data_IF_853508053249
#
_entry.id   IF_853508053249
#
_cell.length_a   1.000
_cell.length_b   1.000
_cell.length_c   1.000
_cell.angle_alpha   90.00
_cell.angle_beta   90.00
_cell.angle_gamma   90.00
#
_symmetry.space_group_name_H-M   'P 1'
#
loop_
_entity.id
_entity.type
_entity.pdbx_description
1 polymer ?
#
# COMPACT_ATOMS: atom_id res chain seq x y z
N UNK A 1 21.76 49.66 34.69
CA UNK A 1 20.33 50.90 34.99
C UNK A 1 19.49 50.35 34.64
N UNK A 2 18.29 49.89 35.61
CA UNK A 2 17.77 50.57 36.61
C UNK A 2 16.30 51.11 35.31
N UNK A 3 15.29 50.07 35.55
CA UNK A 3 13.72 50.68 36.36
C UNK A 3 12.94 51.55 35.41
N UNK A 4 11.74 51.13 34.96
CA UNK A 4 10.67 50.81 35.76
C UNK A 4 9.22 50.33 35.85
N UNK A 5 8.89 49.33 36.08
CA UNK A 5 7.06 48.85 36.45
C UNK A 5 6.24 50.06 36.33
N UNK A 6 5.30 49.63 35.52
CA UNK A 6 3.94 50.19 36.03
C UNK A 6 2.82 49.68 35.92
N UNK A 7 1.88 48.83 37.05
CA UNK A 7 0.65 48.41 36.91
C UNK A 7 -0.08 49.39 37.06
N UNK A 8 -1.14 49.27 36.69
CA UNK A 8 -2.93 49.48 36.84
C UNK A 8 -3.97 49.00 36.02
N UNK A 9 -4.73 47.83 36.63
CA UNK A 9 -5.68 47.98 37.54
C UNK A 9 -6.94 48.73 37.17
N UNK A 10 -8.04 47.83 37.41
CA UNK A 10 -9.50 47.79 37.96
C UNK A 10 -10.54 48.90 36.90
N UNK A 11 -11.58 47.94 36.68
CA UNK A 11 -12.64 47.70 37.48
C UNK A 11 -13.85 47.14 36.37
N UNK A 12 -14.07 45.73 36.71
CA UNK A 12 -15.72 45.62 37.63
C UNK A 12 -16.90 46.34 37.11
N UNK A 13 -17.61 45.66 36.84
CA UNK A 13 -18.90 45.42 37.21
C UNK A 13 -19.78 44.20 36.41
N UNK A 14 -20.71 43.57 36.88
CA UNK A 14 -21.98 43.02 37.42
C UNK A 14 -22.78 43.30 36.24
N UNK A 15 -23.89 42.35 36.08
CA UNK A 15 -25.27 42.21 36.14
C UNK A 15 -25.22 40.83 35.46
N UNK A 16 -26.25 40.20 35.90
CA UNK A 16 -27.13 39.79 36.55
C UNK A 16 -27.78 38.40 35.98
N UNK A 17 -28.44 37.06 36.72
CA UNK A 17 -28.80 35.49 36.45
C UNK A 17 -29.77 35.98 35.55
N UNK A 18 -29.83 34.64 34.73
CA UNK A 18 -31.38 33.76 34.49
C UNK A 18 -30.99 32.45 34.74
N UNK A 19 -31.54 32.14 36.09
CA UNK A 19 -31.77 30.54 36.18
C UNK A 19 -33.19 30.02 35.07
N UNK A 20 -32.51 29.18 34.35
CA UNK A 20 -33.65 27.91 34.12
C UNK A 20 -33.36 26.40 34.59
N UNK A 21 -33.76 26.43 35.51
CA UNK A 21 -33.60 24.74 35.93
C UNK A 21 -33.73 23.81 34.48
N UNK A 22 -33.49 23.13 34.51
CA UNK A 22 -33.58 21.92 33.52
C UNK A 22 -32.38 20.24 34.24
N UNK A 23 -33.79 19.42 34.44
CA UNK A 23 -33.48 18.48 35.37
C UNK A 23 -32.31 17.66 35.19
N UNK A 24 -31.45 17.65 36.46
CA UNK A 24 -30.36 16.60 36.35
C UNK A 24 -31.57 15.25 36.82
N UNK A 25 -31.34 14.22 35.49
CA UNK A 25 -31.41 12.85 35.12
C UNK A 25 -30.04 12.39 34.96
N UNK A 26 -29.55 12.02 36.49
CA UNK A 26 -28.81 11.04 36.72
C UNK A 26 -29.09 9.65 36.24
N UNK A 27 -28.81 8.61 35.39
CA UNK A 27 -28.88 7.78 35.39
C UNK A 27 -27.28 6.98 34.37
N UNK A 28 -26.67 6.64 35.38
CA UNK A 28 -25.23 6.00 35.04
C UNK A 28 -26.14 4.56 34.49
N UNK A 29 -26.04 4.46 33.07
CA UNK A 29 -25.77 3.45 32.36
C UNK A 29 -24.72 3.79 31.58
N UNK A 30 -23.55 2.65 30.88
CA UNK A 30 -23.00 2.64 30.15
C UNK A 30 -23.76 2.46 28.85
N UNK A 31 -24.33 3.15 28.20
CA UNK A 31 -24.63 2.89 27.14
C UNK A 31 -23.27 3.14 25.94
N UNK A 32 -22.96 2.34 25.19
CA UNK A 32 -22.34 2.41 23.69
C UNK A 32 -23.15 3.07 23.04
N UNK A 33 -23.92 3.89 22.62
CA UNK A 33 -25.04 4.54 21.71
C UNK A 33 -23.73 5.05 21.16
N UNK A 34 -23.65 4.48 20.08
CA UNK A 34 -22.88 4.86 18.52
C UNK A 34 -23.40 6.61 17.96
N UNK A 35 -22.35 7.19 17.92
CA UNK A 35 -23.07 8.68 17.18
C UNK A 35 -23.84 8.47 16.45
N UNK A 36 -25.10 9.17 16.15
CA UNK A 36 -25.78 9.18 15.47
C UNK A 36 -25.93 10.98 14.50
N UNK A 37 -26.19 10.47 12.89
CA UNK A 37 -26.35 12.17 12.41
C UNK A 37 -27.57 12.35 12.66
N UNK A 38 -28.09 13.83 12.39
CA UNK A 38 -29.32 14.77 12.89
C UNK A 38 -30.26 13.85 12.20
N UNK A 39 -30.61 13.05 11.52
CA UNK A 39 -31.46 12.16 10.63
C UNK A 39 -31.53 10.60 11.07
N UNK A 40 -30.83 10.17 12.06
CA UNK A 40 -30.76 9.31 12.50
C UNK A 40 -29.83 7.97 11.94
N UNK A 41 -29.13 8.13 11.48
CA UNK A 41 -28.03 7.06 11.16
C UNK A 41 -26.94 6.99 11.77
N UNK A 42 -26.38 5.68 12.05
CA UNK A 42 -25.10 5.82 13.16
C UNK A 42 -23.71 6.00 11.67
N UNK A 43 -23.01 6.84 12.71
CA UNK A 43 -21.34 7.49 11.75
C UNK A 43 -20.99 6.61 11.91
N UNK A 44 -19.83 6.46 10.69
CA UNK A 44 -18.84 5.54 10.73
C UNK A 44 -18.07 6.50 10.56
N UNK A 45 -16.76 7.05 11.13
CA UNK A 45 -15.77 7.32 10.49
C UNK A 45 -14.75 6.35 9.81
N UNK A 46 -14.46 6.87 8.39
CA UNK A 46 -13.25 6.28 7.53
C UNK A 46 -11.83 7.30 7.19
N UNK A 47 -10.74 6.30 7.21
CA UNK A 47 -9.68 7.37 6.81
C UNK A 47 -9.20 6.67 5.64
N UNK A 48 -8.42 7.63 4.74
CA UNK A 48 -7.66 6.89 3.34
C UNK A 48 -7.19 7.61 3.12
N UNK A 49 -5.85 7.19 2.15
CA UNK A 49 -4.73 8.39 1.93
C UNK A 49 -4.67 8.93 0.63
N UNK A 50 -5.96 8.26 0.02
CA UNK A 50 -5.85 8.69 -1.53
C UNK A 50 -6.49 9.62 -1.88
N UNK A 51 -5.46 10.77 -3.04
CA UNK A 51 -5.47 12.27 -2.69
C UNK A 51 -5.88 12.56 -4.31
N UNK A 52 -6.25 11.49 -5.44
CA UNK A 52 -6.04 12.08 -6.77
C UNK A 52 -7.19 11.14 -7.43
N UNK A 53 -7.50 10.91 -8.72
CA UNK A 53 -8.55 10.16 -9.43
C UNK A 53 -9.16 8.26 -8.41
N UNK A 54 -8.35 8.26 -7.73
CA UNK A 54 -8.21 6.78 -6.41
C UNK A 54 -9.02 7.52 -5.49
N UNK A 55 -9.15 8.87 -4.69
CA UNK A 55 -9.28 9.18 -3.96
C UNK A 55 -10.95 9.80 -4.47
N UNK A 56 -11.01 10.50 -5.41
CA UNK A 56 -12.24 10.83 -6.06
C UNK A 56 -13.26 9.79 -6.40
N UNK A 57 -12.97 8.55 -6.55
CA UNK A 57 -13.51 7.42 -7.31
C UNK A 57 -14.16 6.82 -5.83
N UNK A 58 -13.18 6.44 -4.71
CA UNK A 58 -13.61 6.19 -3.33
C UNK A 58 -14.69 6.98 -2.82
N UNK A 59 -14.89 8.54 -2.89
CA UNK A 59 -15.32 9.35 -2.17
C UNK A 59 -16.69 9.22 -2.91
N UNK A 60 -17.16 8.81 -4.41
CA UNK A 60 -17.93 8.47 -4.46
C UNK A 60 -18.79 7.47 -4.49
N UNK A 61 -18.04 6.59 -4.49
CA UNK A 61 -18.41 4.50 -3.76
C UNK A 61 -19.30 4.94 -2.61
N UNK A 62 -18.71 5.69 -1.72
CA UNK A 62 -19.01 5.85 -0.14
C UNK A 62 -20.29 6.79 -0.45
N UNK A 63 -20.28 7.60 -0.95
CA UNK A 63 -21.70 8.22 -1.30
C UNK A 63 -22.76 7.78 -1.90
N UNK A 64 -22.20 7.18 -2.96
CA UNK A 64 -23.79 5.95 -3.23
C UNK A 64 -23.80 4.89 -2.40
N UNK A 65 -23.03 4.21 -1.24
CA UNK A 65 -23.72 3.74 -0.51
C UNK A 65 -24.45 4.28 1.24
N UNK A 66 -23.80 5.46 0.78
CA UNK A 66 -24.55 6.54 2.25
C UNK A 66 -25.74 6.61 1.51
N UNK A 67 -26.33 7.20 0.10
CA UNK A 67 -28.00 7.08 -0.20
C UNK A 67 -28.55 5.91 -0.55
N UNK A 68 -27.67 4.50 -0.65
CA UNK A 68 -28.39 2.98 -1.01
C UNK A 68 -28.97 2.77 0.15
N UNK A 69 -28.56 3.13 1.39
CA UNK A 69 -29.78 2.78 2.55
C UNK A 69 -30.01 4.05 4.06
N UNK A 70 -31.01 3.61 4.60
CA UNK A 70 -31.20 4.70 5.47
C UNK A 70 -30.51 4.76 6.83
N UNK A 71 -29.46 3.45 7.28
CA UNK A 71 -28.93 3.09 8.44
C UNK A 71 -27.56 3.56 9.06
N UNK A 72 -26.65 3.74 8.48
CA UNK A 72 -25.16 4.32 8.11
C UNK A 72 -25.06 5.33 7.26
N UNK A 73 -23.94 6.37 7.70
CA UNK A 73 -23.43 7.15 7.41
C UNK A 73 -21.88 7.19 7.71
N UNK A 74 -21.37 6.95 6.15
CA UNK A 74 -19.78 6.62 6.10
C UNK A 74 -19.42 8.11 5.82
N UNK A 75 -18.11 8.87 6.56
CA UNK A 75 -17.78 10.28 6.88
C UNK A 75 -15.99 9.78 6.62
N UNK A 76 -15.86 9.84 5.15
CA UNK A 76 -14.44 9.58 4.36
C UNK A 76 -13.84 10.72 4.72
N UNK A 77 -12.30 10.38 5.13
CA UNK A 77 -11.59 11.16 5.49
C UNK A 77 -9.89 11.05 5.02
N UNK A 78 -9.83 12.10 4.29
CA UNK A 78 -8.64 11.99 3.27
C UNK A 78 -7.15 12.94 4.75
N UNK A 79 -6.51 11.12 4.96
CA UNK A 79 -5.20 11.72 5.81
C UNK A 79 -4.26 11.19 4.76
N UNK A 80 -2.68 12.22 5.17
CA UNK A 80 -1.75 11.39 4.27
C UNK A 80 -1.13 10.37 4.78
N UNK A 81 -0.98 9.58 3.86
CA UNK A 81 0.01 8.29 4.18
C UNK A 81 0.55 8.07 5.41
N UNK A 82 1.61 8.94 5.80
CA UNK A 82 2.74 9.45 6.82
C UNK A 82 1.95 9.10 7.95
N UNK A 83 0.64 10.18 7.86
CA UNK A 83 0.11 10.76 9.42
C UNK A 83 -0.76 9.29 9.57
N UNK A 84 -1.33 8.17 8.59
CA UNK A 84 -1.72 7.14 9.36
C UNK A 84 -0.89 5.98 9.79
N UNK A 85 0.40 6.15 9.29
CA UNK A 85 1.61 5.01 9.91
C UNK A 85 1.94 5.58 10.89
N UNK A 86 2.34 6.83 11.17
CA UNK A 86 2.55 7.63 12.64
C UNK A 86 1.42 7.67 13.65
N UNK A 87 0.63 8.25 13.36
CA UNK A 87 -0.18 8.38 14.32
C UNK A 87 -1.68 7.30 14.66
N UNK A 88 -1.56 5.72 14.26
CA UNK A 88 -3.07 5.29 14.17
C UNK A 88 -3.16 4.24 15.45
N UNK A 89 -1.82 4.06 16.53
CA UNK A 89 -1.80 3.61 17.41
C UNK A 89 -2.48 4.26 18.29
N UNK A 90 -1.65 5.40 18.55
CA UNK A 90 -2.17 6.54 19.15
C UNK A 90 -3.47 6.98 19.36
N UNK A 91 -4.05 7.24 17.91
CA UNK A 91 -5.77 7.86 18.06
C UNK A 91 -6.41 6.43 18.70
N UNK A 92 -6.22 5.55 17.94
CA UNK A 92 -7.21 4.27 18.32
C UNK A 92 -7.18 4.08 19.99
N UNK A 93 -6.01 4.15 20.60
CA UNK A 93 -5.56 3.70 22.13
C UNK A 93 -6.66 4.90 22.82
N UNK A 94 -6.27 6.15 22.19
CA UNK A 94 -7.15 7.57 22.98
C UNK A 94 -8.31 7.41 22.59
N UNK A 95 -8.82 7.09 21.86
CA UNK A 95 -10.08 6.84 21.29
C UNK A 95 -10.64 8.03 20.29
N UNK A 96 -9.82 8.80 19.56
CA UNK A 96 -9.81 9.63 18.57
C UNK A 96 -9.32 8.92 17.12
N UNK A 97 -9.31 7.91 17.00
CA UNK A 97 -9.31 7.11 15.76
C UNK A 97 -10.39 6.93 15.09
N UNK A 98 -9.94 6.34 13.88
CA UNK A 98 -11.20 6.42 12.68
C UNK A 98 -11.93 4.81 13.22
N UNK A 99 -13.01 4.43 13.03
CA UNK A 99 -13.33 3.12 12.80
C UNK A 99 -13.64 2.08 12.28
N UNK A 100 -12.67 2.58 11.11
CA UNK A 100 -11.83 1.79 10.12
C UNK A 100 -10.95 2.54 9.55
N UNK A 101 -9.77 2.01 8.02
CA UNK A 101 -9.02 2.60 7.79
C UNK A 101 -8.91 1.42 7.02
N UNK A 102 -8.17 2.55 5.39
CA UNK A 102 -7.30 1.91 4.44
C UNK A 102 -6.04 1.86 4.78
N UNK A 103 -5.19 1.04 4.65
CA UNK A 103 -3.85 0.51 4.78
C UNK A 103 -2.72 -0.24 4.35
N UNK A 104 -2.21 -0.58 4.42
CA UNK A 104 -1.40 -1.75 3.54
C UNK A 104 -1.30 -2.48 4.39
N UNK A 105 -0.59 -4.16 3.76
CA UNK A 105 -0.87 -5.19 4.85
C UNK A 105 0.36 -5.32 6.32
N UNK A 106 1.55 -4.55 6.06
CA UNK A 106 2.64 -3.82 6.36
C UNK A 106 1.90 -3.55 7.69
N UNK A 107 1.78 -2.36 8.00
CA UNK A 107 1.25 -1.87 9.16
C UNK A 107 0.18 -3.13 9.57
N UNK A 108 -0.81 -3.13 8.64
CA UNK A 108 -1.67 -3.79 9.11
C UNK A 108 -1.84 -5.38 10.03
N UNK A 109 -0.96 -6.18 9.75
CA UNK A 109 -0.09 -6.96 10.71
C UNK A 109 0.27 -6.65 11.71
N UNK A 110 1.19 -6.12 11.98
CA UNK A 110 1.40 -5.39 13.52
C UNK A 110 0.38 -5.06 14.14
N UNK A 111 -0.51 -3.85 13.58
CA UNK A 111 -1.18 -3.09 14.18
C UNK A 111 -2.59 -4.55 14.33
N UNK A 112 -2.65 -5.39 13.86
CA UNK A 112 -3.68 -6.65 14.41
C UNK A 112 -2.94 -7.37 15.75
N UNK A 113 -1.69 -7.39 15.64
CA UNK A 113 -0.94 -8.48 16.32
C UNK A 113 -1.18 -7.59 17.73
N UNK A 114 -0.79 -6.45 17.54
CA UNK A 114 -0.88 -5.72 18.85
C UNK A 114 -2.59 -4.98 19.68
N UNK A 115 -3.48 -5.49 18.84
CA UNK A 115 -4.93 -5.41 19.19
C UNK A 115 -5.21 -4.13 18.64
N UNK A 116 -4.33 -3.42 17.75
CA UNK A 116 -5.04 -1.34 17.57
C UNK A 116 -6.11 -1.87 16.48
N UNK A 117 -6.04 -3.09 15.83
CA UNK A 117 -6.94 -3.61 14.57
C UNK A 117 -7.87 -4.70 14.84
N UNK A 118 -8.93 -5.00 15.04
CA UNK A 118 -9.70 -6.38 15.67
C UNK A 118 -9.91 -7.23 14.39
N UNK A 119 -9.28 -8.49 14.24
CA UNK A 119 -9.87 -9.45 13.12
C UNK A 119 -11.47 -9.25 12.76
N UNK A 120 -11.38 -10.12 11.19
CA UNK A 120 -13.51 -9.83 11.04
C UNK A 120 -12.98 -11.31 10.12
N UNK A 121 -12.56 -11.97 10.71
CA UNK A 121 -12.81 -13.31 10.53
C UNK A 121 -14.41 -13.90 10.48
N UNK A 122 -15.09 -13.23 11.15
CA UNK A 122 -16.25 -13.37 11.35
C UNK A 122 -17.37 -12.55 9.90
N UNK A 123 -16.80 -11.98 9.35
CA UNK A 123 -17.10 -11.57 7.73
C UNK A 123 -16.93 -12.17 7.11
N UNK A 124 -15.50 -13.16 7.03
CA UNK A 124 -15.86 -14.32 6.18
C UNK A 124 -16.41 -15.42 6.39
N UNK A 125 -16.96 -15.81 7.46
CA UNK A 125 -17.92 -16.99 8.08
C UNK A 125 -19.06 -16.51 7.59
N UNK A 126 -19.80 -15.30 6.98
CA UNK A 126 -20.87 -15.45 6.75
C UNK A 126 -21.30 -15.52 5.04
N UNK A 127 -21.68 -16.41 4.98
CA UNK A 127 -21.78 -16.91 3.69
C UNK A 127 -22.61 -15.57 2.74
N UNK A 128 -22.94 -14.62 3.00
CA UNK A 128 -23.81 -13.60 2.31
C UNK A 128 -22.61 -12.49 2.05
N UNK A 129 -21.07 -12.66 2.43
CA UNK A 129 -19.98 -11.92 2.43
C UNK A 129 -19.70 -11.03 0.76
N UNK A 130 -19.91 -12.54 0.38
CA UNK A 130 -19.13 -12.29 -1.33
C UNK A 130 -17.72 -12.90 -1.24
N UNK A 131 -16.90 -13.10 -0.22
CA UNK A 131 -15.33 -13.21 -0.13
C UNK A 131 -15.01 -14.34 -0.91
N UNK A 132 -15.77 -14.96 -1.48
CA UNK A 132 -15.37 -16.46 -1.83
C UNK A 132 -15.41 -16.28 -3.65
N UNK A 133 -15.78 -14.47 -4.01
CA UNK A 133 -15.28 -13.77 -5.20
C UNK A 133 -13.92 -13.26 -5.30
N UNK A 134 -13.34 -13.25 -3.70
CA UNK A 134 -12.17 -12.24 -3.62
C UNK A 134 -10.39 -13.17 -4.06
N UNK A 135 -9.82 -12.28 -4.93
CA UNK A 135 -8.55 -13.37 -4.96
C UNK A 135 -7.85 -13.69 -4.13
N UNK A 136 -7.36 -15.28 -4.12
CA UNK A 136 -7.27 -15.77 -2.91
C UNK A 136 -6.03 -15.36 -2.45
N UNK A 137 -4.62 -15.62 -2.99
CA UNK A 137 -3.13 -14.60 -2.73
C UNK A 137 -3.67 -13.17 -2.06
N UNK A 138 -4.31 -12.30 -2.61
CA UNK A 138 -4.64 -10.98 -1.63
C UNK A 138 -5.34 -11.18 -0.22
N UNK A 139 -6.18 -12.37 0.20
CA UNK A 139 -6.26 -12.29 1.49
C UNK A 139 -5.53 -13.27 1.80
N UNK A 140 -5.03 -14.27 1.46
CA UNK A 140 -3.66 -14.94 1.98
C UNK A 140 -2.65 -13.65 3.41
N UNK A 141 -2.32 -12.67 2.46
CA UNK A 141 -1.77 -11.66 3.20
C UNK A 141 -2.46 -10.82 4.35
N UNK A 142 -3.80 -11.20 4.74
CA UNK A 142 -3.75 -10.75 5.89
C UNK A 142 -4.50 -11.99 6.74
N UNK A 143 -3.95 -12.96 6.22
CA UNK A 143 -4.37 -14.19 7.33
C UNK A 143 -3.38 -14.28 8.20
N UNK A 144 -3.31 -14.33 9.62
CA UNK A 144 -2.53 -14.47 10.27
C UNK A 144 -3.00 -15.37 11.39
N UNK A 145 -1.82 -15.71 12.14
CA UNK A 145 -1.59 -16.91 13.66
C UNK A 145 -1.64 -15.45 14.81
N UNK A 146 -2.73 -15.68 15.23
CA UNK A 146 -2.85 -14.28 16.66
C UNK A 146 -3.36 -15.44 17.39
N UNK A 147 -2.51 -15.93 18.37
CA UNK A 147 -2.43 -16.52 19.92
C UNK A 147 -3.09 -17.82 19.22
N UNK A 148 -2.29 -18.66 18.59
CA UNK A 148 -2.48 -19.66 18.22
C UNK A 148 -3.61 -20.24 16.96
N UNK A 149 -4.75 -19.19 16.77
CA UNK A 149 -5.74 -18.94 15.77
C UNK A 149 -5.30 -18.48 14.58
N UNK A 150 -6.03 -19.21 13.62
CA UNK A 150 -5.65 -18.48 12.09
C UNK A 150 -6.44 -17.27 12.01
N UNK A 151 -6.16 -16.23 11.79
CA UNK A 151 -7.77 -14.91 12.02
C UNK A 151 -7.43 -14.37 10.62
N UNK A 152 -8.35 -13.54 9.77
CA UNK A 152 -8.63 -12.57 8.90
C UNK A 152 -8.63 -11.49 9.28
N UNK A 153 -7.92 -10.77 9.46
CA UNK A 153 -7.76 -9.46 9.93
C UNK A 153 -7.82 -7.84 8.74
N UNK A 154 -8.24 -8.05 8.24
CA UNK A 154 -8.43 -6.59 6.88
C UNK A 154 -9.65 -7.53 6.00
N UNK A 155 -10.11 -6.76 4.86
CA UNK A 155 -10.66 -6.72 3.86
C UNK A 155 -9.96 -6.22 2.68
N UNK A 156 -9.52 -7.28 1.50
CA UNK A 156 -9.39 -6.20 0.30
C UNK A 156 -9.88 -5.04 -0.28
N UNK A 157 -8.95 -4.25 -0.06
CA UNK A 157 -9.47 -2.84 -0.77
C UNK A 157 -9.23 -2.50 -2.36
N UNK A 158 -8.12 -3.26 -2.53
CA UNK A 158 -7.17 -2.81 -3.43
C UNK A 158 -6.25 -3.68 -3.74
N UNK A 159 -5.06 -3.54 -4.76
CA UNK A 159 -4.33 -4.36 -4.76
C UNK A 159 -3.40 -3.47 -5.98
N UNK A 160 -1.66 -2.84 -5.98
CA UNK A 160 -1.17 -2.73 -6.82
C UNK A 160 0.08 -3.05 -7.47
N UNK A 161 -0.19 -4.01 -8.31
CA UNK A 161 1.34 -4.80 -9.21
C UNK A 161 1.81 -3.38 -9.75
N UNK A 162 3.30 -3.79 -9.50
CA UNK A 162 4.07 -3.18 -9.97
C UNK A 162 4.22 -3.87 -11.38
N UNK A 163 4.92 -2.58 -12.29
CA UNK A 163 5.53 -3.08 -14.06
C UNK A 163 6.63 -2.08 -14.37
N UNK A 164 7.02 -2.40 -15.49
CA UNK A 164 7.87 -1.29 -16.36
C UNK A 164 6.78 -0.72 -17.08
N UNK A 165 6.54 0.62 -16.58
CA UNK A 165 6.04 1.77 -17.46
C UNK A 165 7.18 2.39 -18.72
N UNK A 166 6.38 2.75 -19.89
CA UNK A 166 7.74 3.15 -21.04
C UNK A 166 7.48 3.83 -21.91
N UNK A 167 7.61 4.80 -22.32
CA UNK A 167 7.20 6.27 -23.08
C UNK A 167 7.71 5.23 -24.50
N UNK A 168 6.55 5.13 -25.28
CA UNK A 168 6.28 4.39 -26.47
C UNK A 168 7.03 5.15 -27.32
N UNK A 169 7.16 6.27 -27.69
CA UNK A 169 7.97 7.23 -28.53
C UNK A 169 8.96 7.26 -28.23
N UNK A 170 9.62 6.98 -26.97
CA UNK A 170 11.63 7.18 -27.10
C UNK A 170 11.55 5.57 -27.28
N UNK A 171 10.71 4.58 -26.86
CA UNK A 171 10.97 2.89 -27.09
C UNK A 171 11.08 2.83 -29.01
N UNK A 172 10.04 3.21 -29.63
CA UNK A 172 10.18 3.27 -30.63
C UNK A 172 11.31 4.04 -31.33
N UNK A 173 11.45 4.96 -31.06
CA UNK A 173 12.81 5.77 -31.82
C UNK A 173 14.16 5.31 -31.27
N UNK A 174 14.40 4.54 -31.18
CA UNK A 174 15.06 3.63 -30.47
C UNK A 174 15.46 2.00 -31.49
N UNK A 175 14.17 2.36 -31.63
CA UNK A 175 13.88 1.28 -33.05
C UNK A 175 13.60 -0.22 -32.05
N UNK A 176 13.27 -0.10 -31.07
CA UNK A 176 12.30 -1.04 -30.21
C UNK A 176 10.84 -1.59 -30.76
N UNK A 177 10.45 -2.60 -30.48
CA UNK A 177 9.53 -3.24 -30.56
C UNK A 177 8.81 -3.85 -29.39
N UNK A 178 7.69 -4.43 -29.83
CA UNK A 178 7.53 -5.51 -28.40
C UNK A 178 7.86 -6.44 -28.18
N UNK A 179 8.58 -7.17 -29.17
CA UNK A 179 9.27 -8.17 -29.34
C UNK A 179 10.70 -8.29 -28.39
N UNK A 180 11.19 -6.75 -28.39
CA UNK A 180 12.03 -6.36 -27.30
C UNK A 180 12.24 -6.41 -25.53
N UNK A 181 10.86 -6.83 -25.37
CA UNK A 181 10.50 -6.95 -23.92
C UNK A 181 11.37 -7.68 -22.93
N UNK A 182 11.88 -6.74 -21.98
CA UNK A 182 13.07 -7.63 -21.16
C UNK A 182 12.14 -8.38 -20.48
N UNK A 183 12.63 -9.98 -20.83
CA UNK A 183 12.22 -11.06 -19.71
C UNK A 183 13.38 -10.88 -18.27
N UNK A 184 14.58 -10.74 -18.39
CA UNK A 184 15.65 -10.72 -17.44
C UNK A 184 15.99 -9.18 -17.10
N UNK A 185 16.71 -9.42 -15.89
CA UNK A 185 17.49 -8.15 -15.49
C UNK A 185 18.34 -7.91 -16.18
N UNK A 186 18.98 -8.20 -17.05
CA UNK A 186 20.24 -8.41 -18.09
C UNK A 186 19.68 -7.90 -19.30
N UNK A 187 18.22 -7.96 -19.78
CA UNK A 187 17.79 -7.52 -21.01
C UNK A 187 17.10 -6.29 -20.52
N UNK A 188 16.75 -6.19 -19.16
CA UNK A 188 16.67 -4.46 -18.88
C UNK A 188 17.52 -3.61 -18.74
N UNK A 189 18.67 -3.86 -18.82
CA UNK A 189 20.00 -3.06 -18.43
C UNK A 189 20.45 -2.84 -19.85
N UNK A 190 20.33 -4.04 -20.80
CA UNK A 190 20.78 -3.60 -22.41
C UNK A 190 19.40 -2.32 -22.95
N UNK A 191 18.36 -2.66 -22.63
CA UNK A 191 17.12 -1.80 -23.47
C UNK A 191 17.64 -0.31 -22.48
N UNK A 192 17.68 -0.22 -21.68
CA UNK A 192 17.84 0.80 -20.80
C UNK A 192 19.12 1.76 -21.46
N UNK A 193 19.97 0.88 -21.53
CA UNK A 193 21.63 1.68 -22.15
C UNK A 193 20.86 1.99 -23.67
N UNK A 194 20.13 1.21 -24.20
CA UNK A 194 19.80 1.61 -25.89
C UNK A 194 18.92 2.75 -25.37
N UNK A 195 18.37 3.25 -24.47
CA UNK A 195 17.46 4.31 -24.00
C UNK A 195 18.22 5.53 -24.03
N UNK A 196 19.07 5.25 -23.68
CA UNK A 196 20.23 6.40 -22.35
C UNK A 196 20.77 7.08 -23.47
N UNK A 197 20.91 8.69 -23.55
CA UNK A 197 21.25 9.09 -24.55
C UNK A 197 22.79 10.04 -23.67
N UNK A 198 23.70 9.70 -24.49
CA UNK A 198 25.23 10.09 -24.34
C UNK A 198 25.77 11.14 -23.83
N UNK A 199 24.31 12.33 -23.94
CA UNK A 199 24.95 13.81 -23.81
C UNK A 199 23.90 14.08 -22.56
N UNK A 200 22.94 13.10 -21.70
CA UNK A 200 22.72 13.03 -20.49
C UNK A 200 21.24 13.95 -20.57
N UNK A 201 20.53 13.84 -21.94
CA UNK A 201 19.34 14.50 -21.66
C UNK A 201 18.38 13.30 -21.70
N UNK A 202 18.69 12.10 -21.67
CA UNK A 202 17.78 11.34 -21.42
C UNK A 202 18.65 9.69 -20.75
N UNK A 203 17.96 9.73 -19.31
CA UNK A 203 18.10 8.14 -19.23
C UNK A 203 17.06 7.22 -18.84
N UNK A 204 17.62 5.94 -19.49
CA UNK A 204 17.07 4.87 -19.89
C UNK A 204 15.69 4.39 -18.76
N UNK A 205 16.18 4.39 -17.61
CA UNK A 205 15.23 4.17 -16.46
C UNK A 205 14.87 4.98 -15.38
N UNK A 206 14.16 5.12 -14.95
CA UNK A 206 14.20 5.82 -13.21
C UNK A 206 14.02 4.93 -12.39
N UNK A 207 15.05 4.26 -11.46
CA UNK A 207 14.95 3.60 -10.44
C UNK A 207 15.14 3.89 -9.61
N UNK A 208 14.15 4.03 -8.33
CA UNK A 208 14.38 4.53 -7.10
C UNK A 208 15.19 4.05 -6.16
N UNK A 209 16.06 4.82 -5.25
CA UNK A 209 16.88 3.91 -4.82
C UNK A 209 16.56 2.48 -3.69
N UNK A 210 14.81 2.87 -3.28
CA UNK A 210 14.15 2.53 -2.44
C UNK A 210 13.19 1.58 -3.06
N UNK A 211 12.54 0.53 -1.97
CA UNK A 211 11.37 0.11 -3.29
C UNK A 211 11.47 -1.61 -3.79
N UNK A 212 12.58 -1.61 -3.57
CA UNK A 212 13.41 -3.07 -4.28
C UNK A 212 13.09 -4.03 -3.39
N UNK A 213 12.28 -4.67 -2.07
CA UNK A 213 11.95 -5.23 -1.52
C UNK A 213 11.11 -6.29 -2.06
N UNK A 214 10.18 -6.26 -2.91
CA UNK A 214 9.82 -7.09 -3.57
C UNK A 214 10.78 -8.03 -4.72
N UNK A 215 11.50 -8.10 -4.79
CA UNK A 215 12.38 -8.19 -5.95
C UNK A 215 13.73 -9.19 -5.41
N UNK A 216 13.88 -8.54 -3.86
CA UNK A 216 14.43 -9.84 -3.41
C UNK A 216 14.31 -11.21 -3.61
N UNK A 217 15.09 -11.90 -3.73
CA UNK A 217 14.52 -13.32 -3.33
C UNK A 217 15.42 -13.74 -2.06
N UNK A 218 14.34 -14.52 -1.37
CA UNK A 218 14.94 -15.53 -0.09
C UNK A 218 14.67 -16.91 -0.44
N UNK A 219 14.49 -17.91 0.60
CA UNK A 219 14.77 -19.17 -0.01
C UNK A 219 13.33 -19.23 -0.41
N UNK A 220 12.59 -19.40 -1.30
CA UNK A 220 11.44 -19.31 -2.03
C UNK A 220 10.14 -18.47 -0.90
N UNK A 221 10.56 -17.76 0.37
CA UNK A 221 9.70 -16.67 0.58
C UNK A 221 9.75 -15.33 1.02
N UNK A 222 10.90 -15.08 -0.16
CA UNK A 222 11.60 -13.24 0.02
C UNK A 222 12.59 -13.37 0.96
N UNK A 223 12.25 -11.80 1.70
CA UNK A 223 13.73 -11.50 2.79
C UNK A 223 13.59 -12.74 4.16
N UNK A 224 12.45 -13.42 4.57
CA UNK A 224 12.39 -14.06 5.95
C UNK A 224 11.73 -15.46 5.23
N UNK A 225 11.51 -16.37 5.83
CA UNK A 225 11.01 -17.47 5.62
C UNK A 225 10.04 -17.89 6.69
N UNK A 226 8.98 -18.37 6.74
CA UNK A 226 7.90 -18.48 7.79
C UNK A 226 8.20 -19.06 8.82
N UNK A 227 9.46 -19.96 8.96
CA UNK A 227 10.25 -20.38 10.44
C UNK A 227 11.09 -19.46 11.07
N UNK A 228 10.53 -17.74 11.02
CA UNK A 228 11.21 -16.87 11.73
C UNK A 228 13.04 -16.39 11.46
N UNK A 229 13.43 -16.95 10.30
CA UNK A 229 14.79 -16.78 9.74
C UNK A 229 14.65 -15.74 8.26
N UNK A 230 15.94 -15.39 8.67
CA UNK A 230 16.74 -14.55 7.10
C UNK A 230 16.90 -15.08 6.24
N UNK A 231 16.49 -14.94 5.45
CA UNK A 231 16.26 -15.43 3.91
C UNK A 231 17.12 -14.34 2.89
N UNK A 232 17.61 -13.25 3.22
CA UNK A 232 17.77 -12.28 2.17
C UNK A 232 20.15 -12.12 1.92
N UNK A 233 20.28 -12.95 2.88
CA UNK A 233 21.99 -13.35 2.09
C UNK A 233 22.01 -14.61 1.33
N UNK A 234 21.43 -14.19 0.14
CA UNK A 234 22.14 -15.70 -1.21
C UNK A 234 22.57 -14.95 -2.19
N UNK A 235 23.34 -15.58 -2.68
CA UNK A 235 23.80 -15.39 -3.70
C UNK A 235 23.12 -14.67 -5.09
N UNK A 236 21.99 -14.79 -5.07
CA UNK A 236 20.63 -14.47 -6.21
C UNK A 236 20.59 -13.01 -6.03
N UNK A 237 20.42 -12.45 -4.59
CA UNK A 237 20.25 -11.19 -4.21
C UNK A 237 21.53 -10.80 -4.21
N UNK A 238 22.57 -11.40 -4.29
CA UNK A 238 24.23 -10.44 -3.99
C UNK A 238 24.15 -10.25 -5.64
N UNK A 239 23.75 -10.80 -6.41
CA UNK A 239 23.99 -10.94 -8.00
C UNK A 239 22.87 -9.75 -8.62
N UNK A 240 21.32 -9.81 -7.91
CA UNK A 240 20.62 -8.99 -7.93
C UNK A 240 21.04 -7.29 -7.86
N UNK A 241 21.85 -7.17 -6.49
CA UNK A 241 22.13 -6.11 -6.20
C UNK A 241 23.31 -5.50 -6.87
N UNK A 242 24.37 -6.38 -7.09
CA UNK A 242 25.38 -6.19 -8.26
C UNK A 242 24.65 -5.41 -9.53
N UNK A 243 23.64 -6.57 -10.17
CA UNK A 243 22.78 -5.73 -11.06
C UNK A 243 22.47 -4.43 -11.40
N UNK A 244 21.59 -4.01 -10.39
CA UNK A 244 21.05 -2.74 -10.19
C UNK A 244 21.62 -1.77 -9.62
N UNK A 245 23.41 -1.89 -8.88
CA UNK A 245 24.24 -1.19 -8.90
C UNK A 245 24.81 -1.15 -10.41
N UNK A 246 24.81 -1.69 -11.00
CA UNK A 246 25.34 -1.52 -12.99
C UNK A 246 24.54 -0.29 -13.57
N UNK A 247 22.83 -0.46 -13.20
CA UNK A 247 22.00 0.27 -13.51
C UNK A 247 22.89 2.55 -13.28
N UNK A 248 22.77 2.11 -12.06
CA UNK A 248 23.62 3.54 -11.58
C UNK A 248 24.66 4.15 -12.18
N UNK A 249 25.94 2.65 -12.27
CA UNK A 249 27.32 3.33 -12.56
C UNK A 249 27.28 2.84 -14.22
N UNK A 250 26.91 2.72 -14.27
CA UNK A 250 26.20 2.85 -16.05
C UNK A 250 25.57 4.23 -16.66
N UNK A 251 25.26 4.87 -15.39
CA UNK A 251 24.53 6.28 -16.10
C UNK A 251 23.21 6.01 -16.35
N UNK A 252 22.88 4.83 -16.81
CA UNK A 252 21.28 4.56 -16.96
C UNK A 252 20.14 5.21 -15.85
N UNK A 253 20.60 5.45 -15.26
CA UNK A 253 19.40 5.91 -13.94
C UNK A 253 20.43 6.44 -13.13
N UNK A 254 19.43 7.55 -12.25
CA UNK A 254 20.29 8.41 -11.11
C UNK A 254 19.67 8.07 -10.00
N UNK A 255 21.01 7.69 -9.13
CA UNK A 255 21.00 6.97 -7.61
C UNK A 255 20.27 8.98 -6.81
N UNK A 256 19.79 8.52 -5.68
CA UNK A 256 19.05 9.68 -5.00
C UNK A 256 17.54 9.93 -5.27
N UNK A 257 17.10 9.17 -5.99
CA UNK A 257 15.73 9.26 -6.29
C UNK A 257 14.69 8.76 -5.40
N UNK A 258 13.67 8.96 -4.81
CA UNK A 258 12.46 8.03 -4.00
C UNK A 258 11.46 7.90 -5.33
N UNK A 259 10.16 7.05 -5.07
CA UNK A 259 9.09 6.99 -6.31
C UNK A 259 9.32 8.11 -6.48
N UNK A 260 8.76 9.46 -6.11
CA UNK A 260 7.97 10.62 -6.27
C UNK A 260 8.82 11.30 -7.49
N UNK A 261 10.06 10.99 -7.02
CA UNK A 261 11.26 11.51 -8.41
C UNK A 261 11.53 11.01 -9.73
N UNK A 262 11.06 9.36 -9.44
CA UNK A 262 11.16 8.77 -10.06
C UNK A 262 10.19 8.89 -11.33
N UNK A 263 8.98 8.68 -10.89
CA UNK A 263 7.83 9.04 -11.48
C UNK A 263 8.18 10.31 -12.19
N UNK A 264 8.42 11.39 -11.57
CA UNK A 264 8.93 12.83 -11.96
C UNK A 264 9.27 12.58 -13.45
N UNK A 265 10.45 12.36 -13.20
CA UNK A 265 11.74 11.95 -14.40
C UNK A 265 11.09 11.35 -15.59
N UNK A 266 10.20 10.10 -15.57
CA UNK A 266 9.43 9.61 -16.23
C UNK A 266 8.46 10.81 -17.35
N UNK A 267 7.68 10.88 -16.14
CA UNK A 267 6.48 12.45 -16.51
C UNK A 267 7.25 13.43 -17.12
N UNK A 268 8.63 13.75 -16.76
CA UNK A 268 9.13 14.90 -17.40
C UNK A 268 9.46 14.87 -18.63
N UNK A 269 9.38 13.55 -18.84
CA UNK A 269 10.41 12.25 -20.17
C UNK A 269 12.28 12.84 -20.08
N UNK A 270 12.52 13.18 -18.92
CA UNK A 270 13.86 12.36 -18.07
C UNK A 270 14.43 11.46 -18.41
N UNK A 271 13.39 10.20 -18.10
CA UNK A 271 13.46 9.18 -18.58
C UNK A 271 12.47 8.30 -19.37
N UNK A 272 13.20 7.30 -19.67
CA UNK A 272 12.25 6.78 -21.12
C UNK A 272 11.35 5.24 -20.23
N UNK A 273 11.68 5.09 -19.34
CA UNK A 273 11.14 4.32 -18.76
C UNK A 273 11.06 4.43 -16.95
N UNK A 274 9.75 3.72 -16.06
CA UNK A 274 10.27 3.63 -14.67
C UNK A 274 8.91 2.35 -13.94
N UNK A 275 9.90 2.14 -13.01
CA UNK A 275 8.90 0.79 -12.24
C UNK A 275 8.38 1.31 -11.17
N UNK A 276 6.64 1.19 -11.40
CA UNK A 276 6.04 1.79 -10.51
C UNK A 276 4.58 0.97 -10.32
N UNK A 277 3.55 1.34 -9.74
CA UNK A 277 2.23 0.92 -9.26
C UNK A 277 0.82 1.81 -10.61
N UNK A 278 -0.08 0.97 -10.59
CA UNK A 278 -1.05 1.64 -11.97
C UNK A 278 -1.52 3.07 -11.99
N UNK A 279 -1.11 3.71 -10.65
CA UNK A 279 -1.51 5.15 -10.83
C UNK A 279 -0.68 5.79 -12.16
N UNK A 280 0.03 5.40 -12.27
CA UNK A 280 1.07 5.85 -13.25
C UNK A 280 0.21 5.47 -14.69
N UNK A 281 -0.71 5.30 -15.25
CA UNK A 281 -1.56 5.11 -16.18
C UNK A 281 -2.37 6.04 -16.16
N UNK A 282 -2.91 6.95 -15.38
CA UNK A 282 -3.56 8.10 -15.16
C UNK A 282 -2.69 9.33 -15.31
N UNK A 283 -1.55 9.26 -14.18
CA UNK A 283 -0.81 10.24 -14.63
C UNK A 283 0.32 10.24 -15.86
N UNK A 284 0.68 9.55 -16.52
CA UNK A 284 1.10 9.83 -17.59
C UNK A 284 0.00 9.93 -19.06
N UNK A 285 -1.57 9.92 -18.73
CA UNK A 285 -2.12 10.08 -20.05
C UNK A 285 -3.11 11.59 -19.38
N UNK A 286 -2.62 11.99 -18.19
CA UNK A 286 -2.93 13.40 -18.36
C UNK A 286 -1.90 14.58 -18.25
N UNK A 287 -0.83 13.97 -18.85
CA UNK A 287 0.73 14.54 -18.93
C UNK A 287 0.68 14.15 -20.69
N UNK A 288 -0.20 14.09 -21.39
CA UNK A 288 -0.33 13.12 -22.45
C UNK A 288 0.75 12.61 -23.03
N UNK A 289 1.06 11.91 -22.37
CA UNK A 289 2.56 10.70 -22.62
C UNK A 289 1.88 9.59 -23.08
N UNK A 290 2.46 9.02 -24.59
CA UNK A 290 2.15 7.91 -24.97
C UNK A 290 2.97 6.62 -24.07
N UNK A 291 2.13 5.44 -23.75
CA UNK A 291 2.98 4.57 -22.58
C UNK A 291 2.14 3.67 -22.80
N UNK A 292 2.85 2.40 -22.48
CA UNK A 292 2.71 0.65 -22.38
C UNK A 292 3.31 0.53 -21.10
N UNK A 293 2.94 -0.90 -20.49
CA UNK A 293 3.75 -0.99 -19.72
C UNK A 293 4.14 -2.46 -20.61
N UNK A 294 5.07 -3.66 -19.81
CA UNK A 294 5.73 -4.95 -19.75
C UNK A 294 5.91 -5.49 -18.29
N UNK A 295 5.69 -6.81 -17.73
CA UNK A 295 5.85 -7.11 -16.24
C UNK A 295 7.30 -6.69 -16.23
N UNK A 296 7.83 -6.79 -14.84
CA UNK A 296 9.06 -6.21 -14.37
C UNK A 296 9.78 -7.43 -14.60
N UNK A 297 10.67 -7.68 -15.12
CA UNK A 297 11.45 -8.77 -15.24
C UNK A 297 11.90 -9.81 -13.99
N UNK A 298 11.98 -11.11 -14.23
CA UNK A 298 11.83 -12.16 -12.59
C UNK A 298 13.47 -13.09 -12.35
N UNK A 299 14.29 -11.68 -13.04
CA UNK A 299 15.91 -12.15 -12.69
C UNK A 299 16.38 -13.42 -13.47
N UNK A 300 16.32 -14.61 -13.85
CA UNK A 300 16.36 -15.81 -14.71
C UNK A 300 15.08 -16.61 -14.97
N UNK A 301 14.16 -16.22 -14.19
CA UNK A 301 12.84 -16.94 -15.20
C UNK A 301 12.57 -17.75 -14.10
N UNK A 302 13.03 -18.11 -12.76
CA UNK A 302 12.80 -19.53 -12.07
C UNK A 302 12.75 -18.91 -11.00
N UNK A 303 11.80 -18.10 -10.58
CA UNK A 303 11.24 -17.58 -9.33
C UNK A 303 9.98 -18.97 -9.08
N UNK A 304 9.92 -19.79 -8.67
CA UNK A 304 9.21 -21.11 -8.42
C UNK A 304 8.25 -20.20 -6.73
N UNK A 305 6.88 -20.51 -7.07
CA UNK A 305 6.45 -20.53 -5.48
C UNK A 305 6.57 -21.91 -4.94
N UNK A 306 6.34 -21.65 -3.65
CA UNK A 306 6.34 -23.21 -3.01
C UNK A 306 5.35 -24.42 -3.42
N UNK A 307 4.17 -23.90 -4.26
CA UNK A 307 3.34 -25.08 -4.99
C UNK A 307 4.23 -25.56 -6.22
N UNK A 308 5.28 -24.84 -6.84
CA UNK A 308 5.69 -24.99 -7.76
C UNK A 308 5.50 -24.56 -9.09
N UNK A 309 4.42 -23.63 -9.06
CA UNK A 309 4.22 -23.02 -10.44
C UNK A 309 5.64 -21.98 -10.11
N UNK A 310 5.45 -21.24 -11.48
CA UNK A 310 6.22 -20.18 -12.17
C UNK A 310 6.07 -18.75 -12.37
N UNK A 311 6.31 -17.99 -11.51
CA UNK A 311 5.63 -16.90 -11.20
C UNK A 311 6.79 -15.73 -11.73
N UNK A 312 5.85 -14.55 -12.06
CA UNK A 312 6.58 -13.28 -12.32
C UNK A 312 7.12 -12.45 -11.02
N UNK A 313 7.87 -11.84 -10.77
CA UNK A 313 8.48 -11.81 -9.61
C UNK A 313 7.85 -9.79 -9.22
N UNK A 314 6.37 -10.08 -10.36
CA UNK A 314 5.97 -8.84 -10.17
C UNK A 314 5.75 -8.46 -8.67
N UNK A 315 6.42 -7.56 -7.65
CA UNK A 315 6.00 -7.17 -6.68
C UNK A 315 4.59 -6.34 -6.20
N UNK A 316 3.59 -6.62 -5.43
CA UNK A 316 2.08 -5.61 -5.66
C UNK A 316 2.15 -5.39 -4.16
N UNK A 317 1.82 -4.14 -3.92
CA UNK A 317 1.04 -3.60 -2.13
C UNK A 317 -0.34 -4.05 -2.68
N UNK A 318 -0.53 -5.02 -1.32
CA UNK A 318 -2.22 -5.10 -0.90
C UNK A 318 -2.36 -3.66 -0.18
N UNK A 319 -3.18 -3.24 -0.51
CA UNK A 319 -4.70 -2.57 0.27
C UNK A 319 -5.62 -2.75 0.76
N UNK A 320 -6.08 -2.72 2.04
CA UNK A 320 -6.70 -3.61 2.90
C UNK A 320 -7.90 -2.80 3.59
N UNK A 321 -8.71 -2.85 4.19
CA UNK A 321 -9.99 -2.23 4.89
C UNK A 321 -9.39 -3.01 6.27
N UNK A 322 -8.77 -2.06 7.70
CA UNK A 322 -8.47 -2.51 8.83
C UNK A 322 -9.90 -2.17 9.83
N UNK A 323 -10.58 -2.47 10.42
CA UNK A 323 -11.58 -2.35 11.10
C UNK A 323 -10.66 -2.19 12.62
N UNK A 324 -10.65 -0.72 13.57
CA UNK A 324 -10.09 -0.60 14.47
C UNK A 324 -10.73 -1.08 15.69
N UNK A 325 -9.89 -1.60 17.18
CA UNK A 325 -10.86 -2.30 18.00
C UNK A 325 -11.48 -1.12 19.04
N UNK A 326 -11.52 -0.05 18.84
CA UNK A 326 -12.53 0.65 19.48
C UNK A 326 -14.26 0.42 18.70
N UNK A 327 -13.53 0.08 18.02
CA UNK A 327 -15.62 -0.47 17.37
C UNK A 327 -16.12 -1.37 17.74
N UNK A 328 -15.30 -2.44 18.43
CA UNK A 328 -15.66 -3.80 19.16
C UNK A 328 -17.33 -4.22 18.39
N UNK A 329 -18.38 -5.08 19.20
CA UNK A 329 -19.10 -5.28 18.62
C UNK A 329 -20.47 -4.71 18.53
N UNK A 330 -20.22 -3.08 17.54
CA UNK A 330 -20.92 -2.28 17.92
C UNK A 330 -22.19 -2.40 16.70
N UNK A 331 -22.94 -1.28 16.26
CA UNK A 331 -24.01 -1.15 15.34
C UNK A 331 -23.28 -0.67 13.81
N UNK A 332 -21.37 -0.11 14.61
CA UNK A 332 -20.80 0.92 13.73
C UNK A 332 -20.29 -0.75 12.61
N UNK A 333 -19.64 -1.72 13.41
CA UNK A 333 -18.98 -2.51 12.65
C UNK A 333 -20.19 -3.51 11.75
N UNK A 334 -20.80 -3.49 12.21
CA UNK A 334 -22.57 -4.44 10.88
C UNK A 334 -22.17 -3.09 9.88
N UNK A 335 -22.09 -1.82 9.88
CA UNK A 335 -22.41 -0.91 8.77
C UNK A 335 -21.04 -1.15 8.23
N UNK A 336 -20.04 -1.47 8.79
CA UNK A 336 -18.95 -1.49 8.18
C UNK A 336 -18.70 -2.79 7.27
N UNK A 337 -19.04 -3.55 7.80
CA UNK A 337 -19.36 -4.83 6.80
C UNK A 337 -20.03 -4.66 5.64
N UNK A 338 -21.45 -4.00 5.99
CA UNK A 338 -22.12 -3.56 5.05
C UNK A 338 -21.19 -2.90 4.09
N UNK A 339 -20.65 -1.95 4.13
CA UNK A 339 -19.84 -1.20 3.56
C UNK A 339 -19.32 -1.86 2.68
N UNK A 340 -17.78 -2.96 3.42
CA UNK A 340 -17.45 -4.10 2.92
C UNK A 340 -18.04 -4.70 1.47
N UNK A 341 -19.02 -5.53 1.71
CA UNK A 341 -19.69 -6.05 0.74
C UNK A 341 -20.61 -5.14 -0.24
N UNK A 342 -20.48 -3.87 -0.76
CA UNK A 342 -21.06 -2.60 -1.40
C UNK A 342 -19.78 -2.60 -1.89
N UNK A 343 -18.68 -2.58 -1.62
CA UNK A 343 -17.69 -1.80 -2.31
C UNK A 343 -16.83 -3.10 -3.09
N UNK A 344 -16.97 -4.28 -2.03
CA UNK A 344 -16.39 -4.98 -3.08
C UNK A 344 -17.02 -5.98 -4.30
N UNK A 345 -18.47 -5.66 -3.87
CA UNK A 345 -19.45 -6.21 -5.20
C UNK A 345 -18.76 -6.02 -6.79
N UNK A 346 -19.60 -6.65 -7.78
CA UNK A 346 -18.69 -6.48 -9.00
C UNK A 346 -19.16 -5.41 -9.56
N UNK A 347 -20.17 -4.64 -9.88
CA UNK A 347 -20.39 -3.48 -10.43
C UNK A 347 -19.55 -2.23 -9.83
N UNK A 348 -19.11 -2.09 -8.11
CA UNK A 348 -18.79 -1.20 -7.52
C UNK A 348 -17.24 -1.19 -7.82
N UNK A 349 -16.27 -2.45 -8.25
CA UNK A 349 -15.36 -3.03 -8.64
C UNK A 349 -14.72 -2.52 -9.98
N UNK A 350 -15.62 -2.37 -10.93
CA UNK A 350 -16.00 -2.15 -12.37
C UNK A 350 -15.85 -0.76 -11.89
N UNK A 351 -16.16 -0.13 -11.32
CA UNK A 351 -16.71 1.66 -10.92
C UNK A 351 -14.80 1.84 -10.67
N UNK A 352 -14.47 0.50 -8.97
CA UNK A 352 -13.19 1.34 -8.59
C UNK A 352 -12.12 1.35 -9.59
N UNK A 353 -12.04 0.37 -10.57
CA UNK A 353 -10.93 -0.27 -11.25
C UNK A 353 -11.06 0.54 -12.82
N UNK A 354 -12.15 1.08 -13.31
CA UNK A 354 -11.79 1.55 -14.03
C UNK A 354 -11.35 3.49 -13.89
N UNK A 355 -11.91 3.89 -11.99
CA UNK A 355 -11.97 5.38 -11.71
C UNK A 355 -10.67 5.55 -11.35
N UNK A 356 -10.01 4.25 -10.61
CA UNK A 356 -8.32 4.54 -9.79
C UNK A 356 -7.54 3.78 -10.84
N UNK A 357 -7.72 3.49 -11.71
CA UNK A 357 -6.29 2.10 -12.40
C UNK A 357 -6.17 1.03 -11.58
N UNK A 358 -6.31 1.02 -10.43
CA UNK A 358 -6.55 -0.89 -9.83
C UNK A 358 -6.81 -1.58 -10.46
N UNK A 359 -6.57 -2.83 -10.45
CA UNK A 359 -7.42 -3.80 -10.96
C UNK A 359 -8.16 -4.42 -9.82
N UNK A 360 -9.20 -4.94 -10.53
CA UNK A 360 -10.32 -5.47 -9.16
C UNK A 360 -9.59 -6.26 -8.30
N UNK A 361 -10.11 -6.47 -7.16
CA UNK A 361 -10.19 -7.25 -5.98
C UNK A 361 -11.20 -8.62 -6.54
N UNK A 362 -12.76 -8.72 -7.22
CA UNK A 362 -13.80 -8.91 -7.46
C UNK A 362 -12.60 -10.20 -8.79
N UNK A 363 -12.93 -11.32 -8.54
CA UNK A 363 -12.89 -12.42 -10.00
C UNK A 363 -14.08 -12.26 -10.80
N UNK A 364 -14.85 -11.75 -10.96
CA UNK A 364 -15.96 -11.91 -11.85
C UNK A 364 -16.10 -10.54 -12.70
N UNK A 365 -15.40 -9.76 -12.10
CA UNK A 365 -14.51 -8.69 -13.12
C UNK A 365 -14.04 -9.03 -14.47
N UNK A 366 -14.67 -8.71 -15.32
CA UNK A 366 -13.87 -9.54 -17.03
C UNK A 366 -12.85 -8.44 -17.35
N UNK A 367 -12.09 -8.53 -18.08
CA UNK A 367 -11.02 -7.71 -19.20
C UNK A 367 -12.03 -6.85 -20.19
N UNK A 368 -13.03 -7.41 -20.84
CA UNK A 368 -13.78 -6.76 -21.83
C UNK A 368 -14.68 -5.42 -21.23
N UNK A 369 -14.88 -5.55 -19.66
CA UNK A 369 -15.63 -4.86 -18.79
C UNK A 369 -14.68 -3.79 -18.54
N UNK A 370 -13.27 -3.99 -18.67
CA UNK A 370 -12.05 -2.57 -18.27
C UNK A 370 -11.71 -2.33 -19.55
N UNK A 371 -12.32 -2.64 -20.97
CA UNK A 371 -11.87 -2.33 -22.12
C UNK A 371 -11.48 -0.87 -22.29
N UNK A 372 -12.37 -0.22 -21.80
CA UNK A 372 -11.81 1.81 -21.52
C UNK A 372 -10.55 1.99 -20.95
N UNK A 373 -9.51 0.62 -19.78
CA UNK A 373 -8.73 0.82 -19.47
C UNK A 373 -7.92 -0.32 -19.92
N UNK A 374 -7.28 -0.69 -20.84
CA UNK A 374 -6.95 -2.35 -21.00
C UNK A 374 -5.35 -2.35 -20.31
N UNK A 375 -4.70 -1.19 -19.99
CA UNK A 375 -3.23 -1.95 -19.31
C UNK A 375 -3.96 -1.87 -17.80
N UNK A 376 -5.04 -1.94 -16.92
CA UNK A 376 -5.48 -2.55 -16.00
C UNK A 376 -5.59 -4.38 -16.55
N UNK A 377 -6.25 -4.43 -17.11
CA UNK A 377 -6.48 -5.91 -17.11
C UNK A 377 -4.50 -6.40 -17.82
N UNK A 378 -4.14 -5.88 -18.34
CA UNK A 378 -2.17 -6.16 -18.96
C UNK A 378 -1.90 -6.07 -17.05
N UNK A 379 -2.00 -5.41 -16.59
CA UNK A 379 -1.19 -5.23 -15.50
C UNK A 379 -1.96 -6.11 -14.17
N UNK A 380 -2.97 -6.58 -14.01
CA UNK A 380 -3.23 -7.53 -13.43
C UNK A 380 -3.42 -8.73 -13.47
N UNK A 381 -2.79 -8.99 -14.74
CA UNK A 381 -2.74 -10.59 -15.41
C UNK A 381 -1.79 -11.09 -14.45
N UNK A 382 -0.92 -10.82 -14.29
CA UNK A 382 0.29 -11.41 -13.33
C UNK A 382 0.20 -11.67 -11.60
N UNK A 383 -1.36 -11.24 -11.14
CA UNK A 383 -1.37 -10.96 -9.64
C UNK A 383 -1.46 -12.44 -9.07
N UNK A 384 -1.87 -13.24 -9.43
CA UNK A 384 -2.65 -14.48 -8.71
C UNK A 384 -1.31 -15.03 -8.74
N UNK A 385 0.09 -14.33 -9.73
CA UNK A 385 1.33 -15.39 -9.25
C UNK A 385 2.63 -14.22 -8.63
N UNK A 386 2.12 -13.11 -8.61
CA UNK A 386 2.85 -12.24 -7.58
C UNK A 386 3.78 -12.72 -6.27
N UNK A 387 4.26 -12.15 -6.17
CA UNK A 387 4.94 -12.54 -5.17
C UNK A 387 4.54 -11.57 -3.62
N UNK A 388 4.52 -12.13 -2.47
CA UNK A 388 3.59 -11.32 -1.23
C UNK A 388 5.47 -11.60 0.08
N UNK A 389 5.92 -10.32 -0.14
CA UNK A 389 6.91 -10.89 0.76
C UNK A 389 6.68 -10.49 2.30
N UNK A 390 5.37 -10.61 2.98
CA UNK A 390 4.93 -10.35 4.22
C UNK A 390 4.23 -11.44 5.43
N UNK A 391 4.05 -12.19 4.89
CA UNK A 391 3.51 -13.65 5.21
C UNK A 391 3.85 -14.37 6.53
N UNK A 392 3.11 -14.40 7.42
CA UNK A 392 4.09 -15.16 8.34
C UNK A 392 5.13 -14.46 9.83
N UNK A 393 4.91 -13.23 9.47
CA UNK A 393 5.71 -12.11 10.79
C UNK A 393 4.48 -11.74 11.50
N UNK A 394 5.21 -11.98 12.88
CA UNK A 394 4.21 -11.18 13.96
C UNK A 394 4.54 -10.36 14.45
N UNK A 395 5.30 -9.19 13.65
CA UNK A 395 5.72 -8.01 13.84
C UNK A 395 7.20 -7.24 13.17
N UNK A 396 7.28 -6.29 13.76
CA UNK A 396 8.69 -5.72 13.09
C UNK A 396 8.60 -5.45 11.30
N UNK A 397 7.59 -5.43 11.06
CA UNK A 397 7.96 -5.29 9.61
C UNK A 397 8.35 -3.87 8.76
N UNK A 398 8.07 -2.96 9.92
CA UNK A 398 9.03 -1.48 9.47
C UNK A 398 10.07 -2.08 9.89
N UNK A 399 10.42 -2.28 11.05
CA UNK A 399 11.99 -2.26 10.84
C UNK A 399 12.70 -3.04 9.96
N UNK A 400 12.20 -4.16 9.57
CA UNK A 400 13.38 -4.67 8.47
C UNK A 400 12.94 -4.14 7.13
N UNK A 401 11.76 -3.47 6.63
CA UNK A 401 11.20 -2.61 5.62
C UNK A 401 12.38 -1.57 5.55
N UNK A 402 12.82 -0.74 6.65
CA UNK A 402 13.98 0.25 6.43
C UNK A 402 15.21 -1.03 6.55
N UNK A 403 15.41 -1.59 7.38
CA UNK A 403 16.93 -2.04 6.73
C UNK A 403 17.14 -2.83 5.44
N UNK A 404 16.11 -3.04 4.48
CA UNK A 404 16.13 -3.71 3.12
C UNK A 404 16.11 -1.83 2.46
N UNK A 405 15.77 -1.13 2.61
CA UNK A 405 15.68 0.18 2.34
C UNK A 405 17.53 0.85 2.19
N UNK A 406 17.75 0.42 3.77
CA UNK A 406 18.99 0.98 3.74
C UNK A 406 20.07 0.30 3.32
N UNK A 407 20.00 -1.23 2.99
CA UNK A 407 20.62 -2.19 2.07
C UNK A 407 20.67 -1.44 0.20
N UNK A 408 19.10 -1.35 -0.29
CA UNK A 408 19.03 -1.18 -1.64
C UNK A 408 19.93 0.40 -1.41
N UNK A 409 19.73 1.63 -0.56
CA UNK A 409 19.86 2.96 -0.79
C UNK A 409 21.72 2.38 -0.91
N UNK A 410 22.06 2.07 -0.41
CA UNK A 410 23.36 1.86 -0.37
C UNK A 410 24.45 1.03 -1.33
N UNK A 411 23.37 0.38 -1.71
CA UNK A 411 23.88 -0.46 -2.88
C UNK A 411 23.55 0.50 -4.32
N UNK A 412 22.95 1.79 -4.06
CA UNK A 412 22.38 2.38 -4.84
C UNK A 412 24.01 3.83 -5.40
N UNK A 413 24.40 4.37 -3.76
CA UNK A 413 24.54 5.25 -3.84
C UNK A 413 26.72 5.09 -3.24
N UNK A 414 27.38 4.09 -2.50
CA UNK A 414 28.29 3.48 -1.98
C UNK A 414 28.93 2.88 -3.24
N UNK A 415 30.87 2.43 -3.37
CA UNK A 415 30.68 1.63 -3.63
C UNK A 415 31.38 0.44 -2.35
N UNK A 416 30.51 0.44 -1.67
CA UNK A 416 30.58 -0.71 -0.85
C UNK A 416 30.49 -2.08 -0.70
N UNK A 417 31.28 -2.92 -0.39
CA UNK A 417 31.14 -4.54 -1.04
C UNK A 417 30.05 -5.21 -0.53
N UNK A 418 29.15 -5.38 -1.82
CA UNK A 418 27.87 -6.27 -1.87
C UNK A 418 27.70 -7.14 -0.80
N UNK A 419 28.78 -7.79 -0.64
CA UNK A 419 28.76 -9.33 0.49
C UNK A 419 28.13 -8.33 1.94
N UNK A 420 29.17 -7.49 2.04
CA UNK A 420 29.25 -6.65 3.61
C UNK A 420 28.32 -6.14 3.82
N UNK A 421 26.78 -5.64 2.67
CA UNK A 421 25.98 -5.05 2.72
C UNK A 421 24.87 -6.03 3.05
N UNK A 422 25.19 -7.07 2.81
CA UNK A 422 24.18 -8.24 2.75
C UNK A 422 24.20 -8.93 3.97
N UNK A 423 25.52 -8.64 4.94
CA UNK A 423 25.68 -9.25 6.02
C UNK A 423 25.43 -8.24 7.13
N UNK A 424 25.27 -7.09 6.80
CA UNK A 424 25.08 -6.27 7.44
C UNK A 424 23.21 -6.58 7.93
N UNK A 425 22.69 -6.42 6.86
CA UNK A 425 21.18 -6.46 7.06
C UNK A 425 20.55 -7.78 7.41
N UNK A 426 20.56 -8.91 6.94
CA UNK A 426 21.09 -10.14 7.60
C UNK A 426 21.23 -10.41 9.25
N UNK A 427 21.90 -9.50 9.66
CA UNK A 427 22.67 -9.70 11.32
C UNK A 427 21.41 -8.63 11.95
N UNK A 428 20.98 -7.68 11.01
CA UNK A 428 19.74 -6.72 11.65
C UNK A 428 18.45 -7.12 11.68
N UNK A 429 18.01 -7.35 10.22
CA UNK A 429 16.64 -8.40 9.93
C UNK A 429 16.55 -9.46 11.12
N UNK A 430 18.14 -10.32 11.49
CA UNK A 430 17.45 -11.40 12.61
C UNK A 430 17.16 -11.20 13.35
N UNK A 431 18.05 -9.88 14.11
CA UNK A 431 17.69 -9.26 15.25
C UNK A 431 16.68 -8.70 15.67
N UNK A 432 15.50 -8.06 14.45
CA UNK A 432 14.14 -7.99 14.70
C UNK A 432 12.91 -9.11 14.85
N UNK A 433 13.35 -9.73 13.73
CA UNK A 433 12.54 -11.26 13.84
C UNK A 433 13.04 -12.12 15.35
N UNK A 434 13.87 -11.88 15.80
CA UNK A 434 14.45 -12.35 17.07
C UNK A 434 13.78 -12.05 18.22
N UNK A 435 13.31 -10.58 18.61
CA UNK A 435 13.05 -9.68 19.08
C UNK A 435 11.22 -9.98 18.91
N UNK A 436 10.87 -10.01 18.06
CA UNK A 436 8.74 -10.42 17.46
C UNK A 436 8.42 -11.76 17.88
N UNK A 437 9.67 -12.73 18.22
CA UNK A 437 9.40 -13.95 18.17
C UNK A 437 9.18 -14.03 20.03
N UNK A 438 9.76 -13.15 20.39
CA UNK A 438 9.28 -13.80 22.24
C UNK A 438 7.97 -12.77 22.68
#
# INVERSE_FOLDING_TARGET
MRIKKSTKALAAAASLAMMATVGLSACGGSSNDAETTADGKVKITMWHGFSEADGKTLESIVKDFNKSQDKYEIDAQLQPWSTIGETMVTKVTSGDGPDFVTTGADNGQGWSIDGTFQCVTDFYDDKDSGTDEYIENVVDQITFNIDGSEEKCGVPMGYAPTAVWYNTDMWKAAGLTDADYPQTWDELLEVAKKLTKSDGSQYGIALPDLGWAPFLKGNGTGIYTTDGKVSINTKENKAFLEKMRDFYKGGYSVSGMDETAARESFESGQSAMVIVGPWEDQASTDKGINHDLFPVPNGDGTYVYPDGTKGSNTGFTGLYWWVTSQVGDSAKKQGIYDFFKFYNNHDNQVTWSLGSAYPPNNTTVTADELSERPLIAKIGENTSKSFIGIAGLKGGFGDISASVDTLTSNTARTDDDIQGLLDAAESQIQGYLDEYAE
#
